data_IF_921010019779
#
_entry.id   IF_921010019779
#
_cell.length_a   1.000
_cell.length_b   1.000
_cell.length_c   1.000
_cell.angle_alpha   90.00
_cell.angle_beta   90.00
_cell.angle_gamma   90.00
#
_symmetry.space_group_name_H-M   'P 1'
#
loop_
_entity.id
_entity.type
_entity.pdbx_description
1 polymer ?
#
# COMPACT_ATOMS: atom_id res chain seq x y z
N UNK A 1 -16.83 23.47 -34.70
CA UNK A 1 -17.53 23.60 -33.87
C UNK A 1 -17.34 21.97 -32.79
N UNK A 2 -16.73 21.21 -32.56
CA UNK A 2 -16.72 19.54 -31.69
C UNK A 2 -17.21 19.62 -30.93
N UNK A 3 -18.81 19.97 -30.58
CA UNK A 3 -19.31 19.33 -29.88
C UNK A 3 -18.92 18.77 -28.06
N UNK A 4 -19.41 18.98 -26.78
CA UNK A 4 -18.55 18.62 -25.61
C UNK A 4 -18.97 17.02 -26.09
N UNK A 5 -18.10 16.40 -26.06
CA UNK A 5 -18.63 14.84 -25.39
C UNK A 5 -19.27 14.74 -24.03
N UNK A 6 -20.26 13.74 -24.15
CA UNK A 6 -20.86 13.79 -23.08
C UNK A 6 -20.19 13.07 -22.09
N UNK A 7 -20.44 12.83 -20.81
CA UNK A 7 -19.41 12.30 -20.17
C UNK A 7 -20.52 10.62 -19.97
N UNK A 8 -19.84 9.87 -20.25
CA UNK A 8 -20.38 8.32 -19.97
C UNK A 8 -20.85 8.45 -18.17
N UNK A 9 -22.45 7.58 -18.52
CA UNK A 9 -22.43 7.41 -16.75
C UNK A 9 -21.54 6.93 -16.52
N UNK A 10 -22.13 6.52 -15.16
CA UNK A 10 -21.22 5.45 -14.18
C UNK A 10 -21.49 4.10 -14.42
N UNK A 11 -21.02 2.96 -14.11
CA UNK A 11 -20.72 1.86 -14.34
C UNK A 11 -22.06 1.06 -14.36
N UNK A 12 -22.16 1.68 -12.67
CA UNK A 12 -23.88 1.54 -11.79
C UNK A 12 -25.01 1.51 -12.35
N UNK A 13 -24.68 3.22 -13.17
CA UNK A 13 -25.81 3.62 -13.60
C UNK A 13 -26.66 3.14 -14.90
N UNK A 14 -25.13 2.46 -15.79
CA UNK A 14 -25.20 1.48 -16.49
C UNK A 14 -25.69 0.58 -16.59
N UNK A 15 -25.64 -0.27 -15.49
CA UNK A 15 -25.88 -1.71 -15.24
C UNK A 15 -27.51 -1.21 -14.61
N UNK A 16 -28.09 -0.56 -13.90
CA UNK A 16 -29.53 -0.35 -13.75
C UNK A 16 -30.14 -0.29 -15.34
N UNK A 17 -29.81 0.60 -15.95
CA UNK A 17 -30.31 0.62 -17.14
C UNK A 17 -30.33 -0.45 -18.47
N UNK A 18 -29.25 -1.36 -17.89
CA UNK A 18 -29.27 -2.50 -18.49
C UNK A 18 -30.16 -3.37 -18.20
N UNK A 19 -30.70 -3.50 -16.97
CA UNK A 19 -31.58 -4.60 -15.97
C UNK A 19 -33.17 -3.97 -16.97
N UNK A 20 -33.04 -2.71 -16.37
CA UNK A 20 -34.53 -2.25 -17.01
C UNK A 20 -34.76 -2.26 -18.30
N UNK A 21 -33.66 -2.24 -19.37
CA UNK A 21 -33.95 -2.87 -20.67
C UNK A 21 -34.48 -4.44 -21.26
N UNK A 22 -33.73 -4.99 -20.56
CA UNK A 22 -33.70 -6.55 -20.12
C UNK A 22 -35.06 -7.14 -19.74
N UNK A 23 -35.67 -6.45 -18.44
CA UNK A 23 -36.99 -6.45 -18.15
C UNK A 23 -38.04 -6.21 -19.26
N UNK A 24 -37.52 -5.15 -19.93
CA UNK A 24 -38.89 -4.62 -21.07
C UNK A 24 -38.61 -5.75 -22.68
N UNK A 25 -37.12 -6.02 -22.66
CA UNK A 25 -36.94 -7.09 -23.62
C UNK A 25 -38.16 -8.13 -23.23
N UNK A 26 -37.84 -8.88 -22.21
CA UNK A 26 -38.64 -10.37 -21.59
C UNK A 26 -40.14 -9.84 -21.77
N UNK A 27 -40.41 -8.74 -22.21
CA UNK A 27 -42.54 -8.49 -22.43
C UNK A 27 -42.60 -9.34 -23.82
N UNK A 28 -43.49 -9.73 -24.00
CA UNK A 28 -43.86 -10.85 -25.32
C UNK A 28 -44.75 -9.86 -26.42
N UNK A 29 -45.32 -8.71 -25.78
CA UNK A 29 -45.97 -7.70 -26.74
C UNK A 29 -45.18 -6.73 -27.44
N UNK A 30 -44.15 -5.89 -26.52
CA UNK A 30 -43.35 -5.13 -26.73
C UNK A 30 -42.22 -5.37 -26.30
N UNK A 31 -41.63 -6.28 -26.57
CA UNK A 31 -40.47 -6.34 -26.33
C UNK A 31 -39.59 -6.57 -27.61
N UNK A 32 -40.23 -7.14 -28.96
CA UNK A 32 -39.81 -7.60 -30.07
C UNK A 32 -39.34 -6.31 -30.84
N UNK A 33 -40.49 -5.61 -30.38
CA UNK A 33 -40.47 -4.10 -31.50
C UNK A 33 -38.67 -3.49 -30.69
N UNK A 34 -38.99 -3.33 -29.34
CA UNK A 34 -37.94 -2.74 -29.00
C UNK A 34 -37.05 -3.31 -28.94
N UNK A 35 -36.23 -4.58 -29.21
CA UNK A 35 -35.31 -5.51 -29.29
C UNK A 35 -35.01 -5.06 -31.02
N UNK A 36 -35.92 -5.03 -31.89
CA UNK A 36 -35.56 -4.70 -33.30
C UNK A 36 -35.20 -3.61 -33.80
N UNK A 37 -35.98 -2.46 -32.95
CA UNK A 37 -35.58 -1.06 -33.28
C UNK A 37 -33.92 -0.76 -32.56
N UNK A 38 -33.54 -1.34 -31.44
CA UNK A 38 -32.13 -1.32 -30.81
C UNK A 38 -31.17 -2.16 -31.43
N UNK A 39 -31.44 -2.96 -31.94
CA UNK A 39 -30.64 -3.39 -33.00
C UNK A 39 -30.20 -2.88 -34.13
N UNK A 40 -30.65 -2.42 -34.56
CA UNK A 40 -31.11 -1.65 -36.26
C UNK A 40 -30.04 -0.51 -35.83
N UNK A 41 -30.26 0.72 -34.36
CA UNK A 41 -29.80 2.20 -33.87
C UNK A 41 -28.49 1.32 -34.40
N UNK A 42 -28.26 0.14 -33.48
CA UNK A 42 -26.82 -0.11 -32.70
C UNK A 42 -26.00 -0.49 -33.95
N UNK A 43 -26.52 -1.53 -35.19
CA UNK A 43 -25.65 -1.47 -36.43
C UNK A 43 -25.68 -0.59 -37.24
N UNK A 44 -26.89 0.77 -36.80
CA UNK A 44 -26.16 1.94 -38.22
C UNK A 44 -24.93 2.83 -37.06
N UNK A 45 -25.22 2.73 -35.90
CA UNK A 45 -24.35 3.67 -35.04
C UNK A 45 -22.82 2.49 -35.08
N UNK A 46 -22.72 1.45 -34.96
CA UNK A 46 -21.50 0.69 -35.96
C UNK A 46 -20.67 1.12 -37.27
N UNK A 47 -22.04 0.99 -38.32
CA UNK A 47 -21.60 1.36 -39.23
C UNK A 47 -21.20 2.94 -39.52
N UNK A 48 -21.51 3.57 -38.49
CA UNK A 48 -20.96 5.33 -38.71
C UNK A 48 -19.54 5.08 -37.95
N UNK A 49 -18.82 4.31 -37.46
CA UNK A 49 -17.41 4.37 -36.68
C UNK A 49 -17.67 4.88 -35.24
N UNK A 50 -18.72 4.69 -34.49
CA UNK A 50 -19.20 5.14 -32.62
C UNK A 50 -18.64 3.69 -32.15
N UNK A 51 -18.05 3.49 -31.27
CA UNK A 51 -18.22 2.31 -30.78
C UNK A 51 -18.90 2.30 -29.02
N UNK A 52 -19.76 1.22 -30.26
CA UNK A 52 -21.04 0.97 -29.37
C UNK A 52 -21.00 -0.10 -28.06
N UNK A 53 -20.57 0.05 -27.06
CA UNK A 53 -21.25 -1.21 -25.93
C UNK A 53 -21.98 -1.86 -25.68
N UNK A 54 -22.59 -3.04 -26.17
CA UNK A 54 -23.38 -3.78 -25.88
C UNK A 54 -23.98 -3.61 -24.16
N UNK A 55 -24.95 -3.08 -23.91
CA UNK A 55 -25.25 -2.77 -22.48
C UNK A 55 -25.74 -4.31 -21.55
N UNK A 56 -24.72 -5.20 -21.77
CA UNK A 56 -24.71 -6.47 -21.00
C UNK A 56 -25.17 -6.49 -19.84
N UNK A 57 -25.94 -6.74 -18.93
CA UNK A 57 -25.84 -7.02 -17.26
C UNK A 57 -24.53 -7.31 -17.05
N UNK A 58 -23.99 -8.74 -17.57
CA UNK A 58 -23.16 -9.24 -17.21
C UNK A 58 -21.88 -8.69 -17.26
N UNK A 59 -21.46 -8.34 -18.25
CA UNK A 59 -20.23 -7.53 -18.65
C UNK A 59 -20.04 -6.32 -18.00
N UNK A 60 -21.03 -5.52 -17.59
CA UNK A 60 -20.95 -4.46 -16.85
C UNK A 60 -20.59 -4.93 -14.93
N UNK A 61 -21.59 -6.04 -14.82
CA UNK A 61 -20.88 -6.55 -13.08
C UNK A 61 -19.18 -7.22 -13.10
N UNK A 62 -18.84 -7.68 -14.36
CA UNK A 62 -17.61 -8.05 -14.26
C UNK A 62 -16.62 -6.99 -14.30
N UNK A 63 -17.21 -5.81 -15.59
CA UNK A 63 -16.26 -4.37 -15.30
C UNK A 63 -16.24 -3.89 -13.79
N UNK A 64 -17.65 -3.70 -12.98
CA UNK A 64 -17.18 -3.09 -11.96
C UNK A 64 -16.90 -3.87 -11.04
N UNK A 65 -16.36 -5.38 -10.68
CA UNK A 65 -16.03 -6.07 -10.11
C UNK A 65 -14.22 -6.45 -10.41
N UNK A 66 -14.07 -6.02 -11.52
CA UNK A 66 -12.55 -5.78 -11.80
C UNK A 66 -12.21 -4.47 -11.09
N UNK A 67 -12.83 -3.24 -10.96
CA UNK A 67 -12.55 -2.23 -11.12
C UNK A 67 -12.28 -2.24 -9.44
N UNK A 68 -13.40 -2.75 -8.88
CA UNK A 68 -13.32 -2.97 -6.83
C UNK A 68 -11.62 -3.63 -6.63
N UNK A 69 -11.17 -4.83 -7.31
CA UNK A 69 -10.33 -5.80 -7.03
C UNK A 69 -9.12 -4.60 -7.53
N UNK A 70 -9.09 -4.10 -8.26
CA UNK A 70 -8.00 -2.73 -8.84
C UNK A 70 -8.02 -1.83 -7.88
N UNK A 71 -9.19 -1.33 -7.34
CA UNK A 71 -8.85 -0.59 -5.85
C UNK A 71 -8.42 -0.85 -4.32
N UNK A 72 -8.75 -2.38 -4.27
CA UNK A 72 -8.25 -3.26 -3.13
C UNK A 72 -6.43 -3.81 -3.44
N UNK A 73 -6.33 -3.91 -4.40
CA UNK A 73 -4.93 -3.81 -4.23
C UNK A 73 -4.13 -2.95 -4.56
N UNK A 74 -4.57 -1.66 -4.73
CA UNK A 74 -3.81 -0.32 -4.82
C UNK A 74 -4.10 0.01 -3.45
N UNK A 75 -4.73 0.01 -2.73
CA UNK A 75 -5.01 0.19 -1.08
C UNK A 75 -4.09 -0.81 -0.35
N UNK A 76 -4.33 -1.73 -1.10
CA UNK A 76 -2.91 -2.87 -0.03
C UNK A 76 -1.66 -2.50 -0.10
N UNK A 77 -1.31 -2.31 -1.89
CA UNK A 77 0.08 -1.80 -2.16
C UNK A 77 0.45 -0.35 -0.87
N UNK A 78 -0.80 -0.07 -1.13
CA UNK A 78 -0.51 1.73 -0.22
C UNK A 78 0.12 1.29 1.30
N UNK A 79 -0.84 0.60 1.67
CA UNK A 79 -0.74 -0.30 3.24
C UNK A 79 0.97 -0.46 3.39
N UNK A 80 1.13 -1.56 2.49
CA UNK A 80 2.73 -2.14 2.48
C UNK A 80 3.59 -1.05 2.22
N UNK A 81 3.50 -0.14 1.51
CA UNK A 81 4.26 0.51 1.04
C UNK A 81 4.72 1.82 2.15
N UNK A 82 3.75 2.19 3.29
CA UNK A 82 3.55 2.90 4.43
C UNK A 82 4.21 1.62 5.40
N UNK A 83 3.63 0.58 5.54
CA UNK A 83 4.56 -0.67 6.53
C UNK A 83 5.94 -0.44 6.16
N UNK A 84 6.69 -1.03 4.89
CA UNK A 84 8.01 -0.70 4.94
C UNK A 84 8.74 0.82 5.51
N UNK A 85 8.33 1.93 4.98
CA UNK A 85 8.83 3.06 5.32
C UNK A 85 8.95 2.96 6.85
N UNK A 86 7.72 2.72 7.60
CA UNK A 86 8.03 2.67 9.19
C UNK A 86 8.96 1.81 9.70
N UNK A 87 8.85 0.65 9.10
CA UNK A 87 9.88 -0.37 9.10
C UNK A 87 11.19 -0.24 9.34
N UNK A 88 11.61 0.17 7.87
CA UNK A 88 13.09 0.87 8.05
C UNK A 88 13.44 2.32 8.56
N UNK A 89 12.60 3.15 9.03
CA UNK A 89 12.77 4.09 9.96
C UNK A 89 12.98 3.72 11.40
N UNK A 90 12.63 2.75 11.67
CA UNK A 90 12.43 2.28 12.78
C UNK A 90 13.58 1.38 13.18
N UNK A 91 13.96 0.44 12.08
CA UNK A 91 15.23 0.16 11.56
C UNK A 91 16.97 0.75 11.78
N UNK A 92 16.28 2.04 11.27
CA UNK A 92 17.83 2.79 11.27
C UNK A 92 17.54 3.61 12.36
N UNK A 93 16.70 3.96 13.14
CA UNK A 93 16.55 4.90 14.46
C UNK A 93 17.23 3.34 15.71
N UNK A 94 16.86 1.92 15.97
CA UNK A 94 17.46 1.26 16.87
C UNK A 94 18.77 1.18 16.09
N UNK A 95 19.24 1.02 14.65
CA UNK A 95 20.82 1.39 14.55
C UNK A 95 21.30 2.52 15.25
N UNK A 96 20.76 3.07 15.28
CA UNK A 96 21.12 4.57 15.74
C UNK A 96 21.45 4.78 17.39
N UNK A 97 20.27 3.94 17.90
CA UNK A 97 20.72 3.79 19.33
C UNK A 97 22.08 2.70 19.68
N UNK A 98 21.91 1.72 19.03
CA UNK A 98 22.79 0.97 19.63
C UNK A 98 24.03 1.28 19.30
N UNK A 99 24.44 1.69 18.23
CA UNK A 99 25.97 2.71 18.05
C UNK A 99 26.16 3.63 19.00
N UNK A 100 25.00 4.17 19.51
CA UNK A 100 25.51 5.31 20.34
C UNK A 100 25.60 4.64 22.23
N UNK A 101 24.81 3.70 22.02
CA UNK A 101 25.12 2.52 23.66
C UNK A 101 26.16 1.99 23.51
N UNK A 102 26.62 1.69 22.47
CA UNK A 102 27.87 1.03 22.48
C UNK A 102 29.29 2.17 22.20
N UNK A 103 29.22 3.19 21.72
CA UNK A 103 30.45 4.34 22.14
C UNK A 103 30.27 4.70 23.39
N UNK A 104 28.68 4.68 24.33
CA UNK A 104 29.19 4.68 25.65
C UNK A 104 30.21 3.56 26.34
N UNK A 105 29.46 2.36 26.36
CA UNK A 105 30.16 0.94 26.55
C UNK A 105 31.65 1.72 26.10
N UNK A 106 32.33 1.59 25.17
CA UNK A 106 33.15 1.79 24.68
C UNK A 106 34.56 2.65 25.50
N UNK A 107 33.68 4.04 25.71
CA UNK A 107 33.86 4.95 26.52
C UNK A 107 34.17 4.78 28.10
N UNK A 108 33.00 3.74 28.61
CA UNK A 108 33.62 3.52 30.19
C UNK A 108 34.62 2.40 30.29
N UNK A 109 34.98 1.47 29.32
CA UNK A 109 35.68 0.31 29.40
C UNK A 109 37.08 1.21 29.27
N UNK A 110 37.13 2.23 28.07
CA UNK A 110 38.24 2.47 28.20
C UNK A 110 39.00 4.00 29.11
N UNK A 111 38.05 3.92 30.20
CA UNK A 111 38.35 4.70 31.90
C UNK A 111 38.35 3.66 32.86
N UNK A 112 38.13 2.06 32.39
CA UNK A 112 38.10 1.03 33.33
C UNK A 112 39.90 0.64 32.81
N UNK A 113 39.93 0.30 32.05
CA UNK A 113 41.21 -0.26 31.15
C UNK A 113 42.55 1.27 31.91
N UNK A 114 42.34 2.42 31.22
CA UNK A 114 42.98 3.28 31.79
C UNK A 114 43.23 3.46 33.18
N UNK A 115 42.44 2.75 33.86
CA UNK A 115 42.58 3.16 35.85
C UNK A 115 43.21 1.62 36.26
N UNK A 116 42.91 0.95 35.48
CA UNK A 116 43.92 -0.75 35.90
C UNK A 116 45.00 -0.47 35.43
N UNK A 117 45.70 0.28 34.34
CA UNK A 117 46.73 0.31 33.72
C UNK A 117 47.60 0.69 34.73
N UNK A 118 46.86 2.00 35.03
CA UNK A 118 47.56 2.83 36.43
C UNK A 118 47.89 2.03 37.58
N UNK A 119 46.92 1.16 38.01
CA UNK A 119 47.05 0.76 39.63
C UNK A 119 48.10 -0.48 39.29
N UNK A 120 48.08 -0.86 38.20
CA UNK A 120 49.38 -1.96 37.83
C UNK A 120 50.56 -1.58 37.31
N UNK A 121 51.11 0.05 37.45
CA UNK A 121 52.08 0.29 36.76
C UNK A 121 53.14 0.31 37.91
N UNK A 122 54.35 -0.61 38.26
CA UNK A 122 55.20 -0.27 38.78
C UNK A 122 55.88 0.90 39.01
N UNK A 123 55.99 1.29 40.47
CA UNK A 123 56.54 2.14 40.78
C UNK A 123 57.93 2.61 40.85
N UNK A 124 58.70 3.00 41.38
CA UNK A 124 60.07 3.70 41.32
C UNK A 124 60.89 2.20 42.19
N UNK A 125 59.93 1.36 43.18
CA UNK A 125 60.00 1.11 44.08
C UNK A 125 59.33 -0.93 43.81
N UNK A 126 59.07 -1.05 42.21
CA UNK A 126 58.34 -2.06 41.90
C UNK A 126 56.66 -2.14 42.53
N UNK A 127 56.22 -3.22 42.74
CA UNK A 127 54.64 -3.32 42.65
C UNK A 127 54.56 -3.34 43.92
N UNK A 128 53.22 -2.76 44.73
CA UNK A 128 53.12 -2.70 45.88
C UNK A 128 51.41 -3.49 45.85
N UNK A 129 51.71 -4.89 45.84
CA UNK A 129 50.65 -5.42 46.47
C UNK A 129 49.66 -4.66 47.14
N UNK A 130 48.10 -4.74 46.84
CA UNK A 130 47.51 -4.08 47.24
C UNK A 130 46.93 -4.41 48.58
N UNK A 131 46.96 -2.90 49.37
CA UNK A 131 46.43 -3.53 50.82
C UNK A 131 44.87 -3.42 50.41
N UNK A 132 45.01 -5.05 51.29
CA UNK A 132 43.48 -5.40 51.37
C UNK A 132 42.56 -4.85 52.46
N UNK A 133 41.35 -3.89 52.13
CA UNK A 133 40.60 -2.98 52.80
C UNK A 133 39.45 -4.45 53.15
N UNK A 134 39.98 -4.55 53.93
CA UNK A 134 38.39 -5.55 54.89
C UNK A 134 38.34 -4.44 55.46
N UNK A 135 36.68 -4.48 55.47
CA UNK A 135 35.99 -3.29 56.78
C UNK A 135 34.96 -2.06 55.84
N UNK A 136 34.16 -2.39 55.18
CA UNK A 136 33.10 -2.07 56.23
C UNK A 136 31.87 -2.25 55.86
N UNK A 137 31.22 -3.08 56.88
CA UNK A 137 29.57 -3.30 57.55
C UNK A 137 28.68 -2.03 57.16
#
# INVERSE_FOLDING_TARGET
MQGKKKRKLSNHKELERAKKLEEVKNNPEKGEAVAKKQMWKAALDRASGIKVHDDDPKLLEKSIRKEKKKQQKNAEKWKEGIQTRDQLKAKKQQKRSDNISERIHQKKMHKIAKREKKLLRPGFEGHKEGFITEGSS
#
